data_IF_778133877487
#
_entry.id   IF_778133877487
#
_cell.length_a   1.000
_cell.length_b   1.000
_cell.length_c   1.000
_cell.angle_alpha   90.00
_cell.angle_beta   90.00
_cell.angle_gamma   90.00
#
_symmetry.space_group_name_H-M   'P 1'
#
loop_
_entity.id
_entity.type
_entity.pdbx_description
1 polymer ?
#
# COMPACT_ATOMS: atom_id res chain seq x y z
N UNK A 1 6.72 -3.93 79.95
CA UNK A 1 6.54 -4.92 78.48
C UNK A 1 5.44 -3.79 77.16
N UNK A 2 6.07 -3.79 76.30
CA UNK A 2 5.21 -2.53 75.20
C UNK A 2 4.31 -3.45 74.40
N UNK A 3 2.84 -3.13 74.49
CA UNK A 3 1.71 -3.13 73.59
C UNK A 3 2.30 -2.58 71.91
N UNK A 4 2.04 -3.47 71.14
CA UNK A 4 1.91 -2.60 69.52
C UNK A 4 1.14 -3.08 68.90
N UNK A 5 0.23 -2.67 68.85
CA UNK A 5 -1.01 -2.21 67.99
C UNK A 5 -0.48 -3.04 66.43
N UNK A 6 -0.91 -3.80 65.70
CA UNK A 6 -1.02 -4.55 64.15
C UNK A 6 -2.82 -4.22 63.49
N UNK A 7 -2.60 -3.14 62.61
CA UNK A 7 -3.59 -2.99 62.23
C UNK A 7 -3.84 -3.60 60.80
N UNK A 8 -4.76 -4.60 60.43
CA UNK A 8 -5.59 -5.02 59.22
C UNK A 8 -5.67 -3.89 58.03
N UNK A 9 -4.73 -3.55 57.08
CA UNK A 9 -5.02 -3.11 56.22
C UNK A 9 -5.77 -3.82 55.33
N UNK A 10 -7.61 -3.99 54.70
CA UNK A 10 -8.12 -4.83 53.54
C UNK A 10 -7.96 -3.83 52.54
N UNK A 11 -7.03 -4.38 51.59
CA UNK A 11 -7.02 -3.67 50.27
C UNK A 11 -7.80 -4.46 49.47
N UNK A 12 -8.88 -4.55 48.70
CA UNK A 12 -9.48 -5.04 48.25
C UNK A 12 -9.14 -5.11 46.83
N UNK A 13 -8.38 -5.57 46.00
CA UNK A 13 -8.05 -5.87 44.99
C UNK A 13 -9.44 -5.53 43.85
N UNK A 14 -9.65 -4.60 43.18
CA UNK A 14 -10.79 -4.44 42.27
C UNK A 14 -9.90 -5.34 41.02
N UNK A 15 -10.38 -6.17 40.17
CA UNK A 15 -11.04 -6.53 38.91
C UNK A 15 -10.60 -5.21 38.43
N UNK A 16 -10.00 -4.81 37.82
CA UNK A 16 -9.77 -3.81 36.34
C UNK A 16 -9.74 -4.36 35.40
N UNK A 17 -10.45 -4.32 34.29
CA UNK A 17 -10.30 -4.99 33.15
C UNK A 17 -9.18 -5.40 32.06
N UNK A 18 -9.40 -6.17 31.37
CA UNK A 18 -9.13 -6.78 29.97
C UNK A 18 -8.13 -5.50 29.72
N UNK A 19 -6.97 -5.35 29.50
CA UNK A 19 -5.92 -4.72 28.67
C UNK A 19 -6.16 -4.96 27.28
N UNK A 20 -7.16 -3.79 26.39
CA UNK A 20 -7.22 -3.78 25.09
C UNK A 20 -6.00 -3.04 24.51
N UNK A 21 -5.31 -3.70 23.91
CA UNK A 21 -4.65 -3.01 22.97
C UNK A 21 -3.80 -1.81 22.82
N UNK A 22 -3.32 -1.28 23.71
CA UNK A 22 -2.50 -0.28 24.09
C UNK A 22 -0.37 -0.69 24.16
N UNK A 23 -0.42 0.00 22.59
CA UNK A 23 0.89 0.46 21.75
C UNK A 23 1.44 0.13 20.63
N UNK A 24 0.25 0.77 19.50
CA UNK A 24 0.44 0.75 18.43
C UNK A 24 0.73 2.21 17.65
N UNK A 25 0.51 3.39 19.18
CA UNK A 25 1.09 4.61 18.78
C UNK A 25 2.71 4.75 19.19
N UNK A 26 3.09 5.77 18.68
CA UNK A 26 4.23 6.95 19.31
C UNK A 26 3.92 6.84 20.63
N UNK A 27 4.55 6.50 21.70
CA UNK A 27 4.43 6.95 22.80
C UNK A 27 3.91 8.84 23.38
N UNK A 28 2.58 8.07 23.58
CA UNK A 28 2.10 9.88 23.79
C UNK A 28 1.00 10.49 23.12
N UNK A 29 0.68 9.37 21.77
CA UNK A 29 -0.53 9.90 21.33
C UNK A 29 -1.45 9.11 21.64
N UNK A 30 -2.96 9.48 21.48
CA UNK A 30 -4.33 9.06 21.35
C UNK A 30 -4.88 9.21 20.34
N UNK A 31 -5.59 8.30 19.54
CA UNK A 31 -6.35 8.29 18.58
C UNK A 31 -7.37 9.04 18.34
N UNK A 32 -8.47 10.16 18.16
CA UNK A 32 -9.28 10.81 18.09
C UNK A 32 -9.95 10.79 16.65
N UNK A 33 -11.27 10.97 17.18
CA UNK A 33 -12.14 10.91 16.19
C UNK A 33 -11.96 12.37 15.69
N UNK A 34 -12.09 12.43 13.78
CA UNK A 34 -12.51 13.94 13.38
C UNK A 34 -13.96 14.51 13.49
N UNK A 35 -13.43 15.50 14.16
CA UNK A 35 -14.97 16.44 14.80
C UNK A 35 -15.48 17.63 13.94
N UNK A 36 -16.70 17.28 13.43
CA UNK A 36 -17.70 18.25 12.81
C UNK A 36 -16.72 18.25 11.16
N UNK A 37 -16.45 17.16 10.79
CA UNK A 37 -15.68 17.16 9.65
C UNK A 37 -14.39 17.91 9.16
N UNK A 38 -13.73 18.83 10.14
CA UNK A 38 -13.03 19.32 10.42
C UNK A 38 -11.56 18.95 10.38
N UNK A 39 -10.61 18.31 9.52
CA UNK A 39 -9.70 17.43 9.43
C UNK A 39 -8.12 18.63 9.88
N UNK A 40 -7.47 18.14 10.77
CA UNK A 40 -5.97 18.73 10.70
C UNK A 40 -5.24 18.66 9.40
N UNK A 41 -4.33 19.92 9.62
CA UNK A 41 -3.83 20.11 7.81
C UNK A 41 -3.02 19.14 7.78
N UNK A 42 -2.02 18.37 8.52
CA UNK A 42 -1.35 17.42 8.20
C UNK A 42 -2.10 16.25 8.96
N UNK A 43 -2.13 14.50 8.06
CA UNK A 43 -2.46 13.84 8.67
C UNK A 43 -1.21 13.14 9.45
N UNK A 44 -1.08 12.92 11.30
CA UNK A 44 -0.14 12.08 11.71
C UNK A 44 -0.74 10.47 11.78
N UNK A 45 0.11 9.54 11.26
CA UNK A 45 -0.31 8.65 11.07
C UNK A 45 -0.94 7.50 12.85
N UNK A 46 -2.06 6.76 12.65
CA UNK A 46 -2.35 6.33 13.83
C UNK A 46 -3.20 7.43 14.91
N UNK A 47 -2.91 8.84 14.69
CA UNK A 47 -3.69 9.43 15.36
C UNK A 47 -5.40 10.24 15.39
N UNK A 48 -5.60 9.55 14.31
CA UNK A 48 -7.20 10.10 13.75
C UNK A 48 -7.85 8.22 13.90
N UNK A 49 -9.34 8.22 14.49
CA UNK A 49 -10.10 7.75 13.82
C UNK A 49 -11.03 7.90 12.68
N UNK A 50 -10.60 6.73 11.70
CA UNK A 50 -11.59 6.44 10.75
C UNK A 50 -12.71 6.71 10.75
N UNK A 51 -13.77 7.18 10.29
CA UNK A 51 -15.19 7.08 10.36
C UNK A 51 -15.72 6.30 9.79
N UNK A 52 -17.19 6.04 10.20
CA UNK A 52 -17.35 4.34 9.63
C UNK A 52 -17.86 4.54 8.05
N UNK A 53 -18.17 5.65 7.40
CA UNK A 53 -18.56 5.95 6.38
C UNK A 53 -17.34 6.82 5.60
N UNK A 54 -16.33 6.56 5.65
CA UNK A 54 -14.76 7.82 5.65
C UNK A 54 -14.00 6.34 4.71
N UNK A 55 -13.26 7.02 3.69
CA UNK A 55 -12.24 6.07 3.00
C UNK A 55 -11.46 6.56 3.14
N UNK A 56 -9.65 6.39 3.39
CA UNK A 56 -8.28 7.36 3.31
C UNK A 56 -7.54 6.79 2.66
N UNK A 57 -7.46 7.56 1.68
CA UNK A 57 -6.53 6.65 0.07
C UNK A 57 -4.84 7.42 1.18
N UNK A 58 -3.72 6.57 0.71
CA UNK A 58 -2.20 7.14 1.09
C UNK A 58 -1.91 6.57 -0.34
N UNK A 59 -0.93 7.80 -0.68
CA UNK A 59 -0.65 7.47 -1.97
C UNK A 59 1.07 7.15 -1.11
N UNK A 60 1.30 5.64 -1.29
CA UNK A 60 2.75 5.16 -0.94
C UNK A 60 4.17 5.38 -1.80
N UNK A 61 3.49 5.77 -3.56
CA UNK A 61 4.19 6.16 -3.93
C UNK A 61 4.34 6.94 -5.30
N UNK A 62 4.28 7.52 -6.23
CA UNK A 62 4.21 8.25 -6.98
C UNK A 62 4.62 8.23 -8.15
N UNK A 63 5.91 8.13 -8.02
CA UNK A 63 7.45 8.55 -8.86
C UNK A 63 7.06 7.20 -10.52
N UNK A 64 8.53 6.91 -10.58
CA UNK A 64 8.65 6.08 -12.14
C UNK A 64 9.83 4.86 -11.76
N UNK A 65 10.19 3.71 -11.93
CA UNK A 65 11.48 3.02 -11.76
C UNK A 65 12.59 3.59 -11.84
N UNK A 66 12.72 4.84 -12.38
CA UNK A 66 13.71 5.95 -11.47
C UNK A 66 13.58 6.76 -10.54
N UNK A 67 13.54 6.10 -9.60
CA UNK A 67 13.14 6.44 -8.27
C UNK A 67 14.05 7.68 -7.45
N UNK A 68 13.54 8.31 -7.30
CA UNK A 68 13.78 9.67 -5.93
C UNK A 68 13.40 9.32 -4.36
N UNK A 69 14.03 9.92 -3.44
CA UNK A 69 13.86 9.91 -2.16
C UNK A 69 12.45 10.21 -1.69
N UNK A 70 11.86 11.37 -2.88
CA UNK A 70 11.04 11.93 -2.48
C UNK A 70 9.20 11.31 -3.29
N UNK A 71 10.13 10.69 -4.29
CA UNK A 71 9.12 10.19 -5.35
C UNK A 71 9.27 8.64 -5.67
N UNK A 72 9.06 7.63 -4.65
CA UNK A 72 9.48 6.00 -4.95
C UNK A 72 8.49 5.63 -6.05
N UNK A 73 8.84 4.03 -6.39
CA UNK A 73 7.55 3.43 -7.17
C UNK A 73 6.04 3.26 -7.14
N UNK A 74 5.34 3.22 -7.95
CA UNK A 74 3.42 3.29 -7.31
C UNK A 74 3.72 2.21 -6.17
N UNK A 75 2.63 3.21 -5.29
CA UNK A 75 1.54 1.87 -4.61
C UNK A 75 0.16 2.95 -3.79
N UNK A 76 -0.32 2.29 -3.69
CA UNK A 76 -1.94 3.20 -3.01
C UNK A 76 -2.02 2.14 -1.75
N UNK A 77 -2.51 2.72 -0.63
CA UNK A 77 -3.10 2.13 0.69
C UNK A 77 -3.74 2.80 0.90
N UNK A 78 -4.95 1.55 1.06
CA UNK A 78 -6.54 2.60 1.19
C UNK A 78 -7.18 2.00 2.06
N UNK A 79 -7.51 2.54 2.93
CA UNK A 79 -8.27 2.27 4.09
C UNK A 79 -10.14 2.49 4.28
N UNK A 80 -11.04 1.77 5.06
CA UNK A 80 -11.93 1.91 5.01
C UNK A 80 -12.30 1.77 6.12
N UNK A 81 -13.51 2.70 6.64
CA UNK A 81 -14.17 2.56 7.89
C UNK A 81 -14.69 1.60 8.82
N UNK A 82 -14.90 0.47 8.05
CA UNK A 82 -15.62 -0.60 8.44
C UNK A 82 -13.95 -1.65 9.04
N UNK A 83 -12.69 -1.23 8.92
CA UNK A 83 -11.43 -0.98 9.43
C UNK A 83 -10.56 -2.40 8.08
N UNK A 84 -11.48 -2.46 7.10
CA UNK A 84 -10.57 -3.21 5.95
C UNK A 84 -9.45 -2.47 4.97
N UNK A 85 -8.72 -3.14 5.12
CA UNK A 85 -7.56 -2.07 3.82
C UNK A 85 -7.34 -3.12 3.01
N UNK A 86 -6.93 -2.30 1.59
CA UNK A 86 -5.79 -2.79 0.08
C UNK A 86 -4.69 -1.74 0.36
N UNK A 87 -3.83 -2.70 -0.48
CA UNK A 87 -2.64 -2.08 -1.44
C UNK A 87 -3.01 -2.10 -2.77
N UNK A 88 -2.87 -1.47 -3.24
CA UNK A 88 -3.04 -1.28 -4.83
C UNK A 88 -1.15 -0.72 -5.28
N UNK A 89 -1.04 -2.08 -5.85
CA UNK A 89 0.60 -1.94 -6.35
C UNK A 89 1.43 -2.05 -5.11
N UNK A 90 2.76 -2.24 -5.16
CA UNK A 90 3.60 -2.05 -4.25
C UNK A 90 5.06 -1.66 -4.94
N UNK A 91 4.83 -1.12 -5.55
CA UNK A 91 6.30 -0.13 -6.51
C UNK A 91 7.42 -0.48 -5.40
N UNK A 92 8.71 -0.58 -6.03
CA UNK A 92 9.83 -0.48 -5.20
C UNK A 92 10.37 0.83 -4.24
N UNK A 93 10.60 0.33 -2.83
CA UNK A 93 10.64 1.47 -1.97
C UNK A 93 9.15 1.95 -1.15
N UNK A 94 8.07 2.11 -1.80
CA UNK A 94 6.66 1.49 -1.00
C UNK A 94 6.46 1.50 0.24
N UNK A 95 7.63 0.33 0.44
CA UNK A 95 7.03 -0.54 1.67
C UNK A 95 8.00 0.15 2.67
N UNK A 96 8.51 1.38 2.65
CA UNK A 96 9.40 2.33 3.28
C UNK A 96 8.79 2.81 3.45
N UNK A 97 7.36 3.45 2.86
CA UNK A 97 6.46 4.29 3.40
C UNK A 97 5.41 3.86 3.95
N UNK A 98 4.94 2.90 3.39
CA UNK A 98 3.70 2.43 4.59
C UNK A 98 4.74 1.65 5.51
N UNK A 99 5.36 1.36 5.92
CA UNK A 99 5.99 1.30 7.42
C UNK A 99 6.29 2.57 8.02
N UNK A 100 6.13 3.67 7.50
CA UNK A 100 6.51 4.94 8.67
C UNK A 100 5.02 5.65 8.49
N UNK A 101 3.88 4.65 8.23
CA UNK A 101 2.29 4.99 8.75
C UNK A 101 2.48 3.96 9.89
N UNK A 102 3.28 3.34 9.92
CA UNK A 102 3.13 2.16 11.39
C UNK A 102 1.62 1.83 11.48
N UNK A 103 1.54 0.64 10.52
CA UNK A 103 0.37 0.36 10.46
C UNK A 103 -0.33 -0.91 10.83
N UNK A 104 -1.09 -1.82 11.35
CA UNK A 104 -1.79 -2.71 11.46
C UNK A 104 -1.53 -4.22 10.46
N UNK A 105 -0.09 -4.55 10.69
CA UNK A 105 0.66 -5.49 9.66
C UNK A 105 -0.50 -6.78 9.32
N UNK A 106 -1.23 -7.24 10.90
CA UNK A 106 -2.36 -8.25 10.40
C UNK A 106 -3.75 -7.92 9.53
N UNK A 107 -3.85 -6.87 9.29
CA UNK A 107 -4.59 -6.17 8.49
C UNK A 107 -3.93 -6.01 7.40
N UNK A 108 -2.52 -5.90 7.09
CA UNK A 108 -2.11 -6.01 5.55
C UNK A 108 -1.98 -7.12 5.29
N UNK A 109 -2.88 -7.91 4.61
CA UNK A 109 -2.80 -9.01 4.03
C UNK A 109 -3.86 -9.09 2.48
N UNK A 110 -4.13 -8.32 1.81
CA UNK A 110 -4.61 -7.98 0.55
C UNK A 110 -3.80 -7.07 -0.32
N UNK A 111 -3.23 -7.62 -1.65
CA UNK A 111 -2.48 -6.54 -2.60
C UNK A 111 -3.10 -7.01 -3.99
N UNK A 112 -3.13 -5.93 -4.78
CA UNK A 112 -3.82 -5.87 -6.00
C UNK A 112 -2.78 -5.39 -7.09
N UNK A 113 -2.03 -6.43 -7.60
CA UNK A 113 -1.13 -5.84 -9.16
C UNK A 113 -1.93 -5.47 -10.00
N UNK A 114 -1.75 -3.90 -10.28
CA UNK A 114 -2.37 -3.48 -12.10
C UNK A 114 -1.76 -4.56 -13.13
N UNK A 115 0.04 -4.45 -13.01
CA UNK A 115 0.61 -5.06 -14.30
C UNK A 115 2.03 -5.67 -13.26
N UNK A 116 3.01 -6.01 -13.88
CA UNK A 116 4.35 -6.82 -13.51
C UNK A 116 5.65 -5.83 -13.18
N UNK A 117 5.38 -4.50 -13.98
CA UNK A 117 6.54 -3.51 -13.64
C UNK A 117 7.02 -4.03 -12.66
N UNK A 118 8.09 -3.50 -12.32
CA UNK A 118 9.21 -3.31 -11.49
C UNK A 118 8.66 -2.77 -10.50
N UNK A 119 8.41 -1.23 -10.95
CA UNK A 119 7.91 -0.13 -10.72
C UNK A 119 6.55 -0.16 -9.67
N UNK A 120 5.58 -1.71 -9.97
CA UNK A 120 4.28 -1.73 -9.55
C UNK A 120 4.32 -2.65 -8.50
N UNK A 121 5.30 -3.75 -9.23
CA UNK A 121 5.40 -5.20 -7.52
C UNK A 121 6.81 -5.18 -7.60
N UNK A 122 7.81 -4.48 -7.25
CA UNK A 122 9.02 -4.53 -6.78
C UNK A 122 9.55 -4.70 -5.80
N UNK A 123 8.75 -4.26 -4.81
CA UNK A 123 8.76 -4.50 -3.68
C UNK A 123 7.76 -6.04 -2.47
N UNK A 124 7.15 -6.13 -3.53
CA UNK A 124 6.56 -7.44 -3.11
C UNK A 124 7.09 -8.32 -1.77
N UNK A 125 8.61 -8.90 -2.05
CA UNK A 125 8.79 -9.39 -1.00
C UNK A 125 9.21 -8.68 0.20
N UNK A 126 9.62 -7.76 -0.06
CA UNK A 126 9.45 -6.75 0.86
C UNK A 126 8.12 -6.30 2.00
N UNK A 127 7.29 -6.30 1.06
CA UNK A 127 5.81 -6.25 2.20
C UNK A 127 5.96 -8.51 2.45
N UNK A 128 5.72 -8.95 1.88
CA UNK A 128 5.44 -10.02 2.37
C UNK A 128 6.60 -10.43 3.78
N UNK A 129 8.06 -10.74 3.29
CA UNK A 129 8.59 -10.91 4.32
C UNK A 129 8.80 -10.03 5.40
N UNK A 130 8.88 -8.45 5.32
CA UNK A 130 8.29 -7.52 6.07
C UNK A 130 7.16 -7.10 7.36
N UNK A 131 6.01 -7.60 6.49
CA UNK A 131 5.23 -7.40 7.19
C UNK A 131 4.92 -9.03 8.06
N UNK A 132 5.31 -9.90 7.59
CA UNK A 132 5.51 -11.45 8.14
C UNK A 132 6.52 -10.93 9.67
N UNK A 133 7.33 -10.23 9.57
CA UNK A 133 8.13 -9.86 10.35
C UNK A 133 7.34 -9.28 11.65
N UNK A 134 6.96 -8.44 10.93
CA UNK A 134 6.22 -7.33 11.69
C UNK A 134 4.46 -6.97 12.02
N UNK A 135 4.20 -8.65 12.56
CA UNK A 135 2.32 -9.14 13.09
C UNK A 135 2.28 -10.16 12.15
N UNK A 136 1.90 -9.80 10.67
CA UNK A 136 1.10 -10.59 10.32
C UNK A 136 1.28 -12.07 10.27
N UNK A 137 0.18 -12.89 10.87
CA UNK A 137 -0.11 -14.76 10.90
C UNK A 137 -1.17 -14.46 10.07
N UNK A 138 -1.35 -13.84 9.24
CA UNK A 138 -2.71 -14.63 8.38
C UNK A 138 -1.51 -14.52 6.68
N UNK A 139 -2.23 -15.55 5.90
CA UNK A 139 -1.79 -15.25 4.52
C UNK A 139 -1.48 -14.14 3.85
N UNK A 140 -0.38 -13.75 3.02
CA UNK A 140 -1.04 -12.30 2.27
C UNK A 140 -1.23 -12.82 0.55
N UNK A 141 -2.61 -12.63 0.30
CA UNK A 141 -3.75 -12.64 -0.55
C UNK A 141 -3.80 -11.53 -1.21
N UNK A 142 -3.03 -12.20 -2.76
CA UNK A 142 -2.66 -11.34 -4.01
C UNK A 142 -3.66 -11.41 -5.19
N UNK A 143 -4.04 -10.44 -5.22
CA UNK A 143 -4.78 -10.08 -6.43
C UNK A 143 -4.46 -9.46 -7.74
N UNK A 144 -4.03 -10.35 -8.96
CA UNK A 144 -3.48 -9.38 -10.40
C UNK A 144 -3.74 -10.92 -11.56
N UNK A 145 -3.62 -9.73 -12.80
CA UNK A 145 -3.89 -10.19 -13.95
C UNK A 145 -3.59 -11.61 -14.36
N UNK A 146 -3.69 -12.52 -15.04
CA UNK A 146 -3.36 -13.36 -16.31
C UNK A 146 -2.21 -12.25 -17.22
N UNK A 147 -1.42 -12.93 -17.70
CA UNK A 147 -0.57 -12.94 -18.81
C UNK A 147 -1.42 -13.42 -20.49
N UNK A 148 -0.95 -12.95 -21.56
CA UNK A 148 -1.28 -13.28 -23.02
C UNK A 148 -0.53 -14.63 -22.61
N UNK A 149 0.31 -15.22 -21.84
CA UNK A 149 0.87 -16.71 -22.10
C UNK A 149 0.88 -16.80 -20.29
N UNK A 150 0.95 -18.47 -19.86
CA UNK A 150 1.10 -18.29 -18.10
C UNK A 150 2.39 -17.95 -16.97
N UNK A 151 3.35 -17.62 -18.33
CA UNK A 151 4.36 -17.77 -17.59
C UNK A 151 4.67 -15.73 -17.43
N UNK A 152 3.76 -15.00 -18.50
CA UNK A 152 3.72 -13.99 -17.87
C UNK A 152 2.23 -13.57 -17.04
N UNK A 153 2.10 -14.27 -16.10
CA UNK A 153 0.61 -14.09 -15.16
C UNK A 153 1.11 -13.77 -13.93
N UNK A 154 0.40 -12.99 -13.22
CA UNK A 154 0.79 -12.61 -11.72
C UNK A 154 0.99 -14.17 -10.89
N UNK A 155 0.21 -15.70 -11.40
CA UNK A 155 0.74 -16.79 -10.75
C UNK A 155 2.67 -16.80 -11.01
N UNK A 156 2.60 -17.15 -11.99
CA UNK A 156 4.04 -17.34 -12.47
C UNK A 156 5.03 -16.65 -11.74
N UNK A 157 4.79 -14.91 -11.77
CA UNK A 157 5.03 -14.07 -11.14
C UNK A 157 5.95 -14.59 -9.30
N UNK A 158 4.52 -14.58 -8.69
CA UNK A 158 4.58 -15.14 -7.22
C UNK A 158 5.42 -16.38 -6.96
N UNK A 159 5.29 -16.81 -7.77
CA UNK A 159 5.67 -18.31 -7.85
C UNK A 159 8.04 -18.42 -8.30
N UNK A 160 7.71 -17.61 -8.76
CA UNK A 160 9.07 -17.17 -9.52
C UNK A 160 9.90 -16.76 -8.38
N UNK A 161 9.16 -15.97 -7.47
CA UNK A 161 9.51 -15.38 -6.48
C UNK A 161 9.99 -16.28 -4.99
N UNK A 162 8.69 -16.53 -5.11
CA UNK A 162 8.76 -17.39 -3.94
C UNK A 162 10.25 -18.48 -4.19
N UNK A 163 10.70 -18.88 -5.40
CA UNK A 163 11.82 -19.84 -5.69
C UNK A 163 13.20 -18.97 -5.52
N UNK A 164 13.08 -17.72 -5.82
CA UNK A 164 14.13 -16.67 -5.72
C UNK A 164 14.52 -16.57 -4.33
N UNK A 165 13.67 -16.18 -3.38
CA UNK A 165 13.48 -16.30 -1.86
C UNK A 165 13.60 -17.25 -1.06
N UNK A 166 13.85 -18.54 -1.56
CA UNK A 166 14.06 -19.49 -0.94
C UNK A 166 14.34 -19.61 0.51
N UNK A 167 15.73 -19.90 0.37
CA UNK A 167 16.45 -19.39 1.31
C UNK A 167 15.85 -18.75 2.55
N UNK A 168 15.42 -17.03 2.36
CA UNK A 168 15.13 -16.55 3.28
C UNK A 168 13.77 -17.01 4.12
N UNK A 169 12.59 -17.61 3.43
CA UNK A 169 11.40 -18.15 3.92
C UNK A 169 11.80 -19.73 4.66
N UNK A 170 12.70 -20.19 4.23
CA UNK A 170 13.27 -21.67 4.70
C UNK A 170 13.85 -20.72 6.61
N UNK A 171 14.94 -20.00 6.52
CA UNK A 171 15.13 -19.25 7.81
C UNK A 171 14.69 -18.93 8.40
N UNK A 172 13.24 -18.43 8.05
CA UNK A 172 12.08 -18.36 9.29
C UNK A 172 11.20 -18.89 9.44
N UNK A 173 11.21 -19.83 9.28
CA UNK A 173 10.18 -21.17 9.13
C UNK A 173 10.32 -21.39 10.51
N UNK A 174 8.44 -22.00 10.90
CA UNK A 174 8.75 -21.73 12.94
C UNK A 174 9.38 -20.40 13.57
N UNK A 175 10.17 -19.75 13.35
CA UNK A 175 10.71 -18.90 14.17
C UNK A 175 8.77 -17.90 14.54
N UNK A 176 8.52 -17.74 13.30
CA UNK A 176 7.57 -16.91 12.80
C UNK A 176 6.03 -17.45 12.55
N UNK A 177 5.29 -17.25 12.59
CA UNK A 177 3.70 -17.84 12.36
C UNK A 177 3.87 -18.65 11.05
N UNK A 178 3.31 -19.93 10.89
CA UNK A 178 3.41 -20.24 9.58
C UNK A 178 2.56 -20.09 8.27
N UNK A 179 1.02 -19.22 9.03
CA UNK A 179 0.19 -18.58 8.14
C UNK A 179 0.72 -17.39 7.69
N UNK A 180 1.57 -16.64 8.02
CA UNK A 180 2.29 -15.36 7.92
C UNK A 180 2.95 -15.39 6.73
N UNK A 181 3.48 -16.81 6.46
CA UNK A 181 4.28 -16.82 5.30
C UNK A 181 3.59 -17.16 4.13
N UNK A 182 1.93 -17.91 3.88
CA UNK A 182 2.01 -18.05 2.86
C UNK A 182 1.40 -16.75 2.03
N UNK A 183 1.46 -17.50 0.57
CA UNK A 183 0.54 -16.35 -0.68
C UNK A 183 -0.29 -17.33 -1.37
N UNK A 184 -1.49 -16.61 -1.08
CA UNK A 184 -2.22 -16.93 -1.68
C UNK A 184 -2.67 -16.06 -3.32
N UNK A 185 -2.53 -16.74 -4.57
CA UNK A 185 -2.37 -15.47 -5.36
C UNK A 185 -4.20 -16.10 -6.21
N UNK A 186 -4.83 -15.07 -6.09
CA UNK A 186 -6.20 -15.05 -7.16
C UNK A 186 -5.64 -14.59 -8.73
N UNK A 187 -5.37 -15.14 -9.89
CA UNK A 187 -4.75 -14.91 -11.17
C UNK A 187 -6.47 -14.59 -11.41
N UNK A 188 -6.49 -14.19 -12.57
CA UNK A 188 -8.19 -13.39 -12.98
C UNK A 188 -7.33 -12.89 -14.49
N UNK A 189 -8.67 -13.51 -15.28
CA UNK A 189 -8.41 -12.59 -16.85
C UNK A 189 -8.02 -11.52 -17.15
N UNK A 190 -6.96 -11.06 -17.63
CA UNK A 190 -6.50 -9.17 -17.88
C UNK A 190 -7.66 -9.18 -18.91
N UNK A 191 -8.49 -9.73 -19.66
CA UNK A 191 -9.30 -9.06 -20.60
C UNK A 191 -10.35 -9.27 -20.32
N UNK A 192 -11.32 -9.73 -18.62
CA UNK A 192 -12.65 -9.60 -18.56
C UNK A 192 -12.68 -7.80 -18.57
N UNK A 193 -13.86 -6.92 -18.92
CA UNK A 193 -14.67 -6.43 -18.62
C UNK A 193 -15.48 -6.28 -17.43
N UNK A 194 -14.93 -4.71 -16.33
CA UNK A 194 -15.48 -4.49 -14.82
C UNK A 194 -16.11 -5.56 -14.45
N UNK A 195 -15.50 -6.83 -14.04
CA UNK A 195 -15.78 -8.19 -13.16
C UNK A 195 -15.32 -8.27 -11.99
N UNK A 196 -16.05 -8.75 -11.45
CA UNK A 196 -15.78 -8.67 -9.96
C UNK A 196 -14.48 -9.77 -9.15
N UNK A 197 -13.35 -9.12 -9.12
CA UNK A 197 -12.29 -9.83 -8.75
C UNK A 197 -12.24 -10.20 -6.84
N UNK A 198 -12.86 -9.48 -6.26
CA UNK A 198 -12.84 -9.54 -4.84
C UNK A 198 -14.19 -8.60 -4.19
N UNK A 199 -14.58 -9.47 -3.55
CA UNK A 199 -16.02 -10.03 -2.76
C UNK A 199 -16.38 -9.66 -1.27
N UNK A 200 -15.98 -8.71 -0.58
CA UNK A 200 -15.86 -9.66 1.06
C UNK A 200 -16.64 -8.40 2.03
N UNK A 201 -17.07 -8.55 2.98
CA UNK A 201 -16.81 -7.34 4.13
C UNK A 201 -17.82 -6.22 3.26
N UNK A 202 -19.01 -6.29 2.71
CA UNK A 202 -19.65 -4.89 1.56
C UNK A 202 -18.49 -4.48 0.82
N UNK A 203 -17.11 -4.68 0.46
CA UNK A 203 -16.50 -4.44 -0.35
C UNK A 203 -16.40 -4.88 -1.95
N UNK A 204 -16.68 -4.37 -2.55
CA UNK A 204 -16.38 -4.87 -3.95
C UNK A 204 -15.09 -4.16 -5.22
N UNK A 205 -14.37 -5.43 -5.05
CA UNK A 205 -13.21 -4.85 -6.36
C UNK A 205 -13.39 -5.50 -7.38
N UNK A 206 -13.50 -4.73 -8.41
CA UNK A 206 -13.46 -4.95 -10.08
C UNK A 206 -12.50 -4.44 -10.86
N UNK A 207 -12.08 -5.02 -12.04
CA UNK A 207 -11.05 -5.25 -12.57
C UNK A 207 -11.83 -5.10 -14.16
N UNK A 208 -10.98 -4.12 -14.89
CA UNK A 208 -10.69 -3.73 -16.36
C UNK A 208 -9.57 -3.71 -17.38
N UNK A 209 -9.19 -3.84 -18.73
CA UNK A 209 -8.22 -3.93 -18.90
C UNK A 209 -7.75 -2.10 -19.36
N UNK A 210 -6.22 -2.75 -19.53
CA UNK A 210 -5.31 -1.33 -19.78
C UNK A 210 -4.74 -1.32 -20.88
N UNK A 211 -4.09 -0.36 -21.74
CA UNK A 211 -3.26 -0.48 -22.49
C UNK A 211 -1.90 0.05 -22.47
N UNK A 212 -0.93 -1.01 -21.72
CA UNK A 212 0.24 -0.56 -21.46
C UNK A 212 1.41 -1.66 -21.96
N UNK A 213 2.10 -1.33 -22.91
CA UNK A 213 3.35 -2.30 -23.78
C UNK A 213 2.61 -3.59 -24.03
N UNK A 214 2.38 -4.65 -23.06
CA UNK A 214 1.77 -6.12 -23.70
C UNK A 214 0.71 -6.23 -23.17
N UNK A 215 -0.07 -7.02 -23.35
CA UNK A 215 -1.57 -7.85 -22.49
C UNK A 215 -1.03 -8.42 -21.19
N UNK A 216 -2.05 -7.80 -20.42
CA UNK A 216 -1.89 -8.03 -18.91
C UNK A 216 -2.22 -7.45 -18.11
N UNK A 217 -1.73 -5.52 -18.50
CA UNK A 217 -2.17 -4.74 -17.60
C UNK A 217 -4.03 -4.53 -16.90
N UNK A 218 -3.79 -3.99 -16.19
CA UNK A 218 -5.39 -3.96 -15.57
C UNK A 218 -5.42 -2.42 -14.76
N UNK A 219 -6.60 -1.91 -14.84
CA UNK A 219 -6.83 -1.15 -13.92
C UNK A 219 -8.47 -1.75 -12.53
N UNK A 220 -8.57 -1.03 -11.75
CA UNK A 220 -9.38 -1.34 -10.46
C UNK A 220 -10.28 -0.37 -10.11
N UNK A 221 -11.34 -0.86 -9.77
CA UNK A 221 -12.71 0.09 -8.94
C UNK A 221 -12.85 -0.57 -7.64
N UNK A 222 -12.32 0.21 -6.50
CA UNK A 222 -12.98 -0.24 -5.28
C UNK A 222 -14.66 0.85 -4.85
N UNK A 223 -15.23 -0.36 -4.79
CA UNK A 223 -16.99 0.25 -3.91
C UNK A 223 -16.56 -0.49 -3.09
N UNK A 224 -17.30 0.73 -1.93
CA UNK A 224 -17.60 0.36 -0.63
C UNK A 224 -18.42 1.85 -0.02
N UNK A 225 -19.70 1.35 0.64
CA UNK A 225 -20.59 2.20 1.24
C UNK A 225 -20.79 3.26 0.09
N UNK A 226 -21.49 3.51 -0.78
CA UNK A 226 -21.64 3.91 -1.74
C UNK A 226 -20.28 5.09 -2.25
N UNK A 227 -19.59 4.72 -1.48
CA UNK A 227 -18.14 5.05 -2.30
C UNK A 227 -17.48 4.59 -3.29
N UNK A 228 -16.51 5.02 -3.86
CA UNK A 228 -16.02 3.97 -5.24
C UNK A 228 -14.32 5.22 -5.35
N UNK A 229 -13.18 4.30 -5.13
CA UNK A 229 -11.95 4.48 -6.08
C UNK A 229 -11.61 3.86 -6.98
N UNK A 230 -10.78 4.62 -8.25
CA UNK A 230 -10.67 4.06 -8.87
C UNK A 230 -8.70 4.27 -9.21
N UNK A 231 -8.36 3.09 -9.31
CA UNK A 231 -6.99 2.78 -9.76
C UNK A 231 -6.38 2.49 -11.11
N UNK A 232 -5.89 3.24 -11.46
CA UNK A 232 -5.75 3.15 -13.14
C UNK A 232 -5.09 2.07 -13.94
N UNK A 233 -3.31 1.82 -12.86
CA UNK A 233 -2.34 1.32 -13.37
C UNK A 233 -1.85 2.32 -14.08
N UNK A 234 -0.81 1.53 -15.42
CA UNK A 234 -0.31 2.34 -16.39
C UNK A 234 -1.25 2.39 -17.61
N UNK A 235 -1.75 3.25 -18.13
CA UNK A 235 -2.68 3.23 -19.37
C UNK A 235 -2.23 4.08 -20.41
N UNK A 236 -1.79 4.14 -21.78
CA UNK A 236 -2.68 4.77 -22.52
C UNK A 236 -4.15 5.20 -22.99
N UNK A 237 -4.92 6.26 -23.26
CA UNK A 237 -6.11 6.51 -22.78
C UNK A 237 -7.42 5.43 -23.44
N UNK A 238 -7.70 4.71 -22.89
CA UNK A 238 -8.87 3.61 -23.65
C UNK A 238 -10.12 3.69 -22.78
N UNK A 239 -10.72 2.91 -23.97
CA UNK A 239 -12.24 3.38 -24.02
C UNK A 239 -12.76 2.55 -22.20
N UNK A 240 -12.24 1.78 -21.24
CA UNK A 240 -12.92 0.76 -20.49
C UNK A 240 -12.61 2.04 -19.07
N UNK A 241 -11.52 2.51 -18.58
CA UNK A 241 -11.22 3.65 -17.90
C UNK A 241 -12.52 4.42 -17.97
N UNK A 242 -12.84 5.10 -19.57
CA UNK A 242 -13.51 5.94 -19.57
C UNK A 242 -15.11 5.89 -19.54
N UNK A 243 -15.32 4.53 -19.47
CA UNK A 243 -16.50 3.97 -19.40
C UNK A 243 -17.11 3.59 -17.85
N UNK A 244 -15.93 2.68 -16.81
CA UNK A 244 -16.11 2.37 -15.90
C UNK A 244 -15.56 2.97 -14.42
N UNK A 245 -14.31 3.87 -14.95
CA UNK A 245 -14.26 4.71 -13.52
C UNK A 245 -15.47 5.91 -13.37
N UNK A 246 -16.95 6.11 -14.22
CA UNK A 246 -17.79 6.63 -13.86
C UNK A 246 -18.04 6.79 -12.57
N UNK A 247 -18.91 7.97 -11.92
CA UNK A 247 -19.19 7.94 -10.98
C UNK A 247 -18.00 8.22 -9.47
N UNK A 248 -16.80 8.15 -9.41
CA UNK A 248 -15.65 7.82 -8.81
C UNK A 248 -15.76 9.21 -8.36
N UNK A 249 -15.44 8.80 -6.57
CA UNK A 249 -14.94 10.07 -6.04
C UNK A 249 -13.74 10.58 -6.09
N UNK A 250 -12.87 9.44 -6.17
CA UNK A 250 -11.78 9.57 -6.45
C UNK A 250 -11.18 8.47 -8.06
N UNK A 251 -10.97 9.45 -9.07
CA UNK A 251 -10.31 8.33 -10.08
C UNK A 251 -8.61 9.03 -9.91
N UNK A 252 -7.96 8.22 -9.99
CA UNK A 252 -6.27 8.90 -10.42
C UNK A 252 -6.27 7.55 -11.28
N UNK A 253 -5.34 8.04 -12.33
CA UNK A 253 -4.68 7.83 -13.23
C UNK A 253 -3.04 8.57 -13.52
N UNK A 254 -2.47 7.72 -14.32
CA UNK A 254 -0.63 8.20 -14.56
C UNK A 254 -1.25 9.46 -15.44
N UNK A 255 -0.36 10.48 -15.14
CA UNK A 255 -0.38 11.81 -15.91
C UNK A 255 1.02 11.82 -16.19
N UNK A 256 1.75 11.65 -16.87
CA UNK A 256 2.89 11.19 -17.44
C UNK A 256 3.33 12.68 -17.80
N UNK A 257 5.44 12.69 -17.92
CA UNK A 257 5.83 14.20 -18.08
C UNK A 257 5.68 14.52 -19.78
N UNK A 258 4.80 15.12 -19.71
CA UNK A 258 4.71 16.07 -21.33
C UNK A 258 6.02 15.95 -22.23
N UNK A 259 6.14 15.58 -23.72
CA UNK A 259 7.37 15.32 -24.47
C UNK A 259 8.28 16.29 -24.25
N UNK A 260 7.91 17.98 -24.10
CA UNK A 260 8.63 18.78 -24.07
C UNK A 260 9.39 19.01 -22.88
N UNK A 261 9.41 18.50 -21.98
CA UNK A 261 9.81 18.35 -20.83
C UNK A 261 10.69 17.09 -20.68
N UNK A 262 9.96 16.33 -20.91
CA UNK A 262 10.41 14.66 -20.79
C UNK A 262 12.07 14.63 -21.71
N UNK A 263 12.07 15.23 -22.82
CA UNK A 263 12.95 15.09 -23.97
C UNK A 263 14.33 15.46 -23.15
N UNK A 264 14.19 16.68 -22.34
CA UNK A 264 15.52 17.42 -21.86
C UNK A 264 15.99 17.15 -20.79
N UNK A 265 14.64 16.24 -19.43
CA UNK A 265 15.09 15.99 -18.71
C UNK A 265 16.27 14.65 -18.48
N UNK A 266 15.74 13.22 -19.68
CA UNK A 266 16.45 12.28 -19.84
C UNK A 266 17.88 12.57 -20.89
N UNK A 267 17.82 13.79 -21.57
CA UNK A 267 18.59 13.97 -22.72
C UNK A 267 18.26 13.28 -24.14
N UNK A 268 16.82 12.79 -24.47
CA UNK A 268 16.72 11.76 -25.40
C UNK A 268 16.15 13.06 -26.68
N UNK A 269 15.63 12.32 -27.74
CA UNK A 269 15.35 13.14 -28.56
C UNK A 269 13.71 13.40 -28.70
N UNK A 270 13.25 13.90 -29.48
CA UNK A 270 11.84 14.15 -28.99
C UNK A 270 11.48 13.20 -29.70
N UNK A 271 11.59 12.17 -30.59
CA UNK A 271 10.86 11.44 -31.06
C UNK A 271 10.61 9.91 -30.38
N UNK A 272 11.63 9.94 -29.74
CA UNK A 272 11.58 9.30 -28.20
C UNK A 272 10.68 9.36 -27.08
N UNK A 273 10.84 10.52 -26.89
CA UNK A 273 9.69 11.21 -25.82
C UNK A 273 8.71 11.69 -26.59
N UNK A 274 7.99 11.74 -27.25
CA UNK A 274 6.81 11.93 -28.59
C UNK A 274 6.34 10.34 -27.49
N UNK A 275 7.47 9.04 -28.05
CA UNK A 275 6.81 7.77 -27.80
C UNK A 275 6.18 7.30 -26.52
N UNK A 276 7.36 7.67 -25.94
CA UNK A 276 7.19 6.93 -24.32
C UNK A 276 5.85 7.95 -23.71
N UNK A 277 5.81 9.13 -23.57
CA UNK A 277 4.85 10.00 -23.25
C UNK A 277 3.54 9.90 -23.87
N UNK A 278 3.27 9.22 -25.19
CA UNK A 278 1.91 9.70 -25.69
C UNK A 278 1.67 8.26 -26.40
N UNK A 279 2.00 7.13 -26.32
CA UNK A 279 1.99 5.89 -27.11
C UNK A 279 2.00 4.85 -26.26
N UNK A 280 2.89 5.19 -25.11
CA UNK A 280 3.19 4.05 -24.05
C UNK A 280 2.32 3.98 -22.93
N UNK A 281 2.47 5.71 -22.31
CA UNK A 281 1.83 6.08 -21.38
C UNK A 281 0.41 7.43 -21.52
N UNK A 282 0.35 7.69 -20.63
CA UNK A 282 -0.79 8.75 -20.70
C UNK A 282 -0.23 10.28 -20.34
N UNK A 283 -0.20 11.42 -21.33
CA UNK A 283 0.54 12.84 -21.08
C UNK A 283 -0.46 13.36 -20.42
N UNK A 284 -0.10 14.70 -20.03
CA UNK A 284 -1.35 15.70 -18.75
C UNK A 284 -2.00 16.22 -19.33
N UNK A 285 -2.17 16.56 -20.98
CA UNK A 285 -3.64 17.11 -21.75
C UNK A 285 -4.39 15.43 -21.86
N UNK A 286 -3.86 14.37 -22.06
CA UNK A 286 -4.73 13.07 -22.30
C UNK A 286 -5.24 12.73 -21.21
N UNK A 287 -4.92 12.88 -20.14
CA UNK A 287 -5.16 12.38 -18.79
C UNK A 287 -6.30 13.64 -18.53
N UNK A 288 -5.62 14.74 -18.59
CA UNK A 288 -7.10 16.13 -18.33
C UNK A 288 -8.27 15.29 -18.95
N UNK A 289 -8.36 15.14 -20.64
CA UNK A 289 -9.33 14.70 -21.51
C UNK A 289 -10.18 13.28 -20.70
N UNK A 290 -9.46 12.82 -20.29
CA UNK A 290 -10.07 11.31 -19.60
C UNK A 290 -11.00 11.71 -18.44
N UNK A 291 -10.52 12.71 -17.50
CA UNK A 291 -11.07 13.27 -16.03
C UNK A 291 -12.22 13.76 -16.98
N UNK A 292 -11.84 14.67 -17.86
CA UNK A 292 -13.34 15.12 -18.54
C UNK A 292 -14.44 14.65 -18.56
N UNK A 293 -14.15 13.26 -19.32
CA UNK A 293 -15.17 11.91 -19.92
C UNK A 293 -15.60 11.44 -18.93
N UNK A 294 -14.78 11.40 -17.95
CA UNK A 294 -15.29 10.19 -16.29
C UNK A 294 -15.90 11.23 -15.36
N UNK A 295 -15.64 12.50 -15.44
CA UNK A 295 -16.07 13.26 -14.58
C UNK A 295 -16.13 13.12 -12.50
N UNK A 296 -14.85 12.59 -12.16
CA UNK A 296 -14.76 12.42 -10.99
C UNK A 296 -15.13 13.30 -9.76
N UNK A 297 -15.38 13.20 -8.74
CA UNK A 297 -15.66 14.15 -7.96
C UNK A 297 -14.14 14.92 -7.37
N UNK A 298 -13.07 13.96 -7.40
CA UNK A 298 -11.57 14.69 -7.59
C UNK A 298 -10.67 13.92 -8.16
N UNK A 299 -9.98 14.52 -9.55
CA UNK A 299 -9.35 13.47 -10.47
C UNK A 299 -7.87 13.52 -9.48
N UNK A 300 -6.92 12.31 -9.49
CA UNK A 300 -5.95 11.93 -8.87
C UNK A 300 -4.69 12.13 -9.91
N UNK A 301 -3.36 12.62 -10.33
CA UNK A 301 -2.63 12.35 -11.37
C UNK A 301 -1.54 11.68 -10.67
N UNK A 302 -0.89 10.61 -11.08
CA UNK A 302 0.96 10.09 -10.66
C UNK A 302 1.50 9.46 -11.65
N UNK A 303 2.23 9.01 -11.34
CA UNK A 303 3.27 8.11 -12.63
C UNK A 303 3.99 9.29 -13.28
N UNK A 304 4.74 10.22 -12.42
CA UNK A 304 5.20 11.05 -13.21
C UNK A 304 7.03 11.64 -12.73
N UNK A 305 7.46 12.59 -13.63
CA UNK A 305 9.07 12.61 -13.10
C UNK A 305 8.33 14.06 -12.13
N UNK A 306 7.68 14.12 -10.84
CA UNK A 306 6.84 15.29 -10.22
C UNK A 306 8.16 15.99 -9.06
N UNK A 307 8.92 16.82 -9.99
CA UNK A 307 9.53 17.79 -9.23
C UNK A 307 9.41 19.30 -9.67
N UNK A 308 9.59 19.83 -8.15
CA UNK A 308 9.34 21.72 -8.36
C UNK A 308 9.61 22.09 -9.75
N UNK A 309 10.57 21.75 -10.67
CA UNK A 309 10.38 22.49 -11.99
C UNK A 309 9.39 21.59 -13.16
N UNK A 310 9.14 20.37 -13.12
CA UNK A 310 8.12 19.68 -14.00
C UNK A 310 6.69 20.18 -13.46
N UNK A 311 6.48 20.41 -12.46
CA UNK A 311 4.90 20.24 -11.44
C UNK A 311 4.51 21.01 -12.59
N UNK A 312 4.58 22.37 -12.75
CA UNK A 312 3.96 23.15 -13.55
C UNK A 312 3.49 23.23 -15.15
N UNK A 313 4.43 22.22 -15.80
CA UNK A 313 4.53 21.44 -17.23
C UNK A 313 3.55 20.55 -17.03
N UNK A 314 3.19 19.80 -15.91
CA UNK A 314 2.18 18.75 -15.97
C UNK A 314 1.17 19.38 -15.71
N UNK A 315 0.68 20.39 -14.73
CA UNK A 315 -0.40 21.27 -14.64
C UNK A 315 -1.13 21.75 -15.30
N UNK A 316 -0.40 22.48 -16.22
CA UNK A 316 -0.70 22.91 -17.40
C UNK A 316 -1.17 22.27 -18.56
N UNK A 317 -0.79 21.31 -18.76
CA UNK A 317 -1.28 20.00 -19.68
C UNK A 317 -2.51 19.66 -19.28
N UNK A 318 -2.80 19.20 -17.77
CA UNK A 318 -4.23 18.79 -17.26
C UNK A 318 -4.84 19.87 -17.22
N UNK A 319 -4.82 21.14 -16.82
CA UNK A 319 -5.77 22.40 -16.58
C UNK A 319 -6.27 22.61 -18.35
N UNK A 320 -5.34 22.35 -19.19
CA UNK A 320 -5.76 22.65 -20.90
C UNK A 320 -6.88 21.70 -21.34
N UNK A 321 -6.96 20.54 -20.51
CA UNK A 321 -8.43 19.68 -21.08
C UNK A 321 -9.13 19.64 -19.69
N UNK A 322 -8.67 19.79 -18.32
CA UNK A 322 -10.36 19.30 -17.35
C UNK A 322 -9.88 20.62 -16.72
N UNK A 323 -10.91 20.76 -15.81
CA UNK A 323 -11.47 22.18 -15.11
C UNK A 323 -12.22 21.60 -13.83
N UNK A 324 -12.26 20.19 -14.04
CA UNK A 324 -12.69 19.68 -11.82
C UNK A 324 -11.80 19.50 -11.18
N UNK A 325 -11.85 19.72 -10.20
CA UNK A 325 -11.02 19.06 -8.78
C UNK A 325 -10.11 17.92 -9.42
N UNK A 326 -8.17 18.34 -9.16
CA UNK A 326 -7.60 17.83 -9.04
C UNK A 326 -6.53 17.91 -8.14
N UNK A 327 -5.94 16.83 -7.67
CA UNK A 327 -4.38 16.44 -7.00
C UNK A 327 -3.54 15.96 -8.17
N UNK A 328 -2.36 16.29 -7.77
CA UNK A 328 -1.38 15.73 -8.43
C UNK A 328 -0.65 15.00 -6.86
N UNK A 329 -0.03 13.68 -7.00
CA UNK A 329 -0.27 12.71 -5.87
C UNK A 329 1.42 12.94 -5.61
N UNK A 330 1.77 13.00 -4.53
CA UNK A 330 3.29 12.98 -4.01
C UNK A 330 2.89 11.83 -3.03
N UNK A 331 4.42 11.18 -2.57
CA UNK A 331 4.34 10.39 -1.51
C UNK A 331 4.31 10.60 -0.52
N UNK A 332 3.09 9.78 0.85
CA UNK A 332 2.55 10.31 1.74
C UNK A 332 1.54 11.70 1.44
N UNK A 333 1.47 11.32 0.64
CA UNK A 333 -0.16 12.45 0.34
C UNK A 333 -1.19 11.57 1.05
N UNK A 334 -2.07 12.06 1.45
CA UNK A 334 -3.59 11.36 2.03
C UNK A 334 -4.65 12.11 1.97
N UNK A 335 -5.36 11.65 1.15
CA UNK A 335 -6.83 11.70 0.77
C UNK A 335 -8.08 11.04 1.16
N UNK A 336 -8.73 12.14 2.33
CA UNK A 336 -9.64 11.35 3.25
C UNK A 336 -11.03 11.73 2.53
N UNK A 337 -12.35 10.74 1.93
CA UNK A 337 -12.80 10.69 1.20
C UNK A 337 -14.52 10.39 2.21
N UNK A 338 -15.51 11.33 2.37
CA UNK A 338 -16.36 10.98 2.62
C UNK A 338 -17.47 11.23 1.89
N UNK A 339 -18.80 10.96 1.44
CA UNK A 339 -20.37 11.52 0.95
C UNK A 339 -20.15 12.82 0.89
N UNK A 340 -19.78 13.45 1.96
CA UNK A 340 -19.54 15.18 1.53
C UNK A 340 -18.80 15.76 1.36
N UNK A 341 -17.54 15.54 1.20
CA UNK A 341 -16.23 16.20 1.27
C UNK A 341 -15.22 15.23 0.82
N UNK A 342 -14.36 15.29 0.09
CA UNK A 342 -12.63 15.54 0.06
C UNK A 342 -11.56 16.47 0.49
N UNK A 343 -10.94 15.51 1.20
CA UNK A 343 -9.90 16.18 2.03
C UNK A 343 -8.56 15.36 1.34
N UNK A 344 -7.79 16.43 1.23
CA UNK A 344 -5.98 16.23 0.39
C UNK A 344 -5.02 17.06 1.22
N UNK A 345 -4.39 15.99 2.07
CA UNK A 345 -3.76 16.21 3.25
C UNK A 345 -1.69 15.88 2.54
N UNK A 346 -1.09 16.23 3.79
CA UNK A 346 -0.20 15.33 3.97
C UNK A 346 0.45 14.45 5.05
N UNK A 347 0.90 13.47 4.96
CA UNK A 347 1.33 12.66 6.32
C UNK A 347 2.53 13.16 6.88
N UNK A 348 2.72 13.41 7.92
CA UNK A 348 3.89 13.85 8.51
C UNK A 348 4.50 12.72 9.46
N UNK A 349 5.17 11.94 8.99
CA UNK A 349 6.02 10.89 9.17
C UNK A 349 7.71 10.75 10.43
N UNK A 350 7.77 9.90 10.57
CA UNK A 350 8.88 9.90 11.59
C UNK A 350 10.29 9.18 10.66
N UNK A 351 11.15 9.15 10.35
CA UNK A 351 12.54 8.48 9.20
C UNK A 351 12.44 7.08 9.83
N UNK A 352 12.94 7.27 11.18
CA UNK A 352 13.02 6.43 12.35
C UNK A 352 12.18 5.92 12.97
N UNK A 353 11.32 5.57 12.33
CA UNK A 353 10.28 4.76 12.27
C UNK A 353 10.38 2.93 12.60
N UNK A 354 9.95 2.15 13.44
CA UNK A 354 9.63 1.18 13.58
C UNK A 354 8.65 0.45 13.60
N UNK A 355 7.85 -0.74 13.20
CA UNK A 355 6.54 -1.40 13.21
C UNK A 355 6.28 -1.43 14.50
N UNK A 356 4.70 -1.07 14.59
CA UNK A 356 4.26 -1.27 15.89
C UNK A 356 4.70 -2.33 16.99
N UNK A 357 4.22 -2.74 17.91
CA UNK A 357 3.80 -4.38 18.54
C UNK A 357 3.15 -5.09 17.80
N UNK A 358 3.88 -6.32 18.08
CA UNK A 358 2.80 -7.48 17.26
C UNK A 358 1.83 -7.54 18.55
N UNK A 359 0.83 -8.22 17.59
CA UNK A 359 -0.69 -8.45 18.25
C UNK A 359 -0.73 -9.95 18.95
N UNK A 360 -1.35 -10.35 20.18
CA UNK A 360 -1.62 -11.55 21.08
C UNK A 360 -1.94 -12.60 20.17
N UNK A 361 -2.74 -12.35 19.19
CA UNK A 361 -2.80 -13.38 18.01
C UNK A 361 -1.61 -13.78 17.16
N UNK A 362 -0.95 -12.71 17.08
CA UNK A 362 0.51 -12.84 16.21
C UNK A 362 1.34 -13.80 17.37
N UNK A 363 1.78 -13.45 18.26
CA UNK A 363 2.47 -14.15 19.51
C UNK A 363 2.23 -16.07 19.47
N UNK A 364 0.60 -15.71 19.73
CA UNK A 364 0.04 -16.93 19.79
C UNK A 364 -0.61 -17.97 18.28
N UNK A 365 0.02 -17.08 17.48
CA UNK A 365 -0.24 -18.15 16.32
C UNK A 365 0.66 -19.59 16.09
N UNK A 366 0.12 -20.63 15.33
CA UNK A 366 0.88 -21.68 14.79
C UNK A 366 2.33 -21.17 14.31
N UNK A 367 3.21 -22.23 14.69
CA UNK A 367 4.00 -22.45 14.23
C UNK A 367 4.84 -23.68 14.01
N UNK A 368 5.70 -23.95 12.82
CA UNK A 368 6.41 -25.25 12.67
C UNK A 368 7.80 -25.32 13.36
N UNK A 369 8.01 -26.15 13.35
CA UNK A 369 9.71 -26.43 14.07
C UNK A 369 10.72 -25.70 12.91
N UNK A 370 11.41 -24.99 13.53
CA UNK A 370 12.28 -24.09 13.37
C UNK A 370 13.43 -24.82 12.23
N UNK A 371 14.00 -24.78 11.16
CA UNK A 371 15.27 -25.09 10.69
C UNK A 371 16.53 -24.79 11.40
N UNK A 372 17.46 -26.13 11.34
CA UNK A 372 18.58 -25.75 11.75
C UNK A 372 19.54 -25.87 10.95
N UNK A 373 20.83 -24.58 11.52
CA UNK A 373 21.91 -24.95 10.38
C UNK A 373 22.64 -26.23 10.61
N UNK A 374 23.57 -26.70 9.82
CA UNK A 374 24.45 -28.19 9.92
C UNK A 374 25.43 -27.80 11.22
N UNK A 375 25.76 -28.99 11.69
CA UNK A 375 26.77 -29.24 12.83
C UNK A 375 28.17 -28.63 12.76
N UNK A 376 27.98 -28.40 10.63
CA UNK A 376 29.48 -27.83 10.94
C UNK A 376 29.50 -26.27 11.05
N UNK A 377 28.49 -25.53 10.62
CA UNK A 377 28.20 -24.01 10.80
C UNK A 377 28.22 -24.11 12.07
N UNK A 378 27.22 -25.01 13.01
CA UNK A 378 27.01 -24.60 14.29
C UNK A 378 28.63 -24.61 15.08
N UNK A 379 29.61 -25.48 14.46
CA UNK A 379 30.95 -25.76 15.04
C UNK A 379 32.02 -24.41 14.71
N UNK A 380 31.07 -23.30 14.56
CA UNK A 380 31.98 -22.27 13.92
C UNK A 380 31.67 -21.20 14.85
N UNK A 381 30.71 -21.20 15.70
CA UNK A 381 30.94 -20.36 17.35
C UNK A 381 32.50 -20.10 18.21
N UNK A 382 32.75 -18.89 18.45
CA UNK A 382 33.70 -18.60 19.23
C UNK A 382 33.32 -19.30 20.64
N UNK A 383 34.77 -19.95 21.11
CA UNK A 383 34.78 -20.46 22.28
C UNK A 383 34.89 -19.41 23.19
N UNK A 384 35.20 -18.15 23.17
CA UNK A 384 35.27 -17.17 23.64
C UNK A 384 34.39 -16.57 24.28
N UNK A 385 33.02 -16.46 23.57
CA UNK A 385 31.65 -15.62 23.55
C UNK A 385 31.36 -16.73 24.29
N UNK A 386 30.31 -16.55 25.24
CA UNK A 386 29.15 -17.23 25.65
C UNK A 386 27.96 -16.49 25.82
N UNK A 387 27.02 -16.59 25.06
CA UNK A 387 25.53 -15.74 24.65
C UNK A 387 24.94 -15.42 26.53
N UNK A 388 24.53 -14.52 26.93
CA UNK A 388 23.77 -13.63 27.99
C UNK A 388 22.80 -15.09 28.30
N UNK A 389 22.33 -16.00 29.62
CA UNK A 389 21.74 -16.89 29.46
C UNK A 389 20.41 -16.77 29.05
N UNK A 390 19.57 -17.32 28.55
CA UNK A 390 18.24 -17.06 28.25
C UNK A 390 16.90 -16.92 29.37
N UNK A 391 16.23 -15.93 29.43
CA UNK A 391 15.51 -15.76 30.98
C UNK A 391 14.53 -16.59 30.94
N UNK A 392 14.85 -17.29 32.11
CA UNK A 392 13.46 -18.07 32.71
C UNK A 392 12.05 -17.35 32.16
N UNK A 393 11.42 -18.46 31.82
CA UNK A 393 9.91 -18.14 30.79
C UNK A 393 8.99 -17.69 32.23
#
# INVERSE_FOLDING_TARGET
>A
MNSTTGALLALGLSLAGTASAQNALPTGRTASAIENGVYPASYFPNTEILGADEMRITALGTGMPNQTKAAVSISFYVELGNGDVFLFDVGTGATGNLFSLRPDFAKIDKVFFSHLHVDHVGDFMGLHVGGWLSGRYTPLRIFGPSGSEDELGTKAYVEGMSKAYAWDLATRTGALPDDGAKLEVTEFDYMQENEIVYQENDVTIRSWPAIHSLDGSVSYSLEWNGLKYVFGGDTYPNKWYVDYAKGADIASHEAFLPPDALAPYFGWDMKQATYVATRIHTEPAAFGKVMSAVEPRMALGYHSVLSPENYQAILEGVRSTYNGPLTLARDLQVINVTKDQIVVREASVDDYVLPPAVSDEYINAPRSKEKEPSEKVQAGKWDGYTPPPMPDN
#
